data_IF_618748671753
#
_entry.id   IF_618748671753
#
_cell.length_a   1.000
_cell.length_b   1.000
_cell.length_c   1.000
_cell.angle_alpha   90.00
_cell.angle_beta   90.00
_cell.angle_gamma   90.00
#
_symmetry.space_group_name_H-M   'P 1'
#
loop_
_entity.id
_entity.type
_entity.pdbx_description
1 polymer ?
#
# COMPACT_ATOMS: atom_id res chain seq x y z
N UNK A 1 -0.62 -5.18 -50.13
CA UNK A 1 0.42 -4.67 -50.71
C UNK A 1 0.72 -3.51 -49.25
N UNK A 2 1.00 -3.67 -47.99
CA UNK A 2 0.56 -2.71 -46.76
C UNK A 2 1.57 -1.45 -46.83
N UNK A 3 0.65 -0.41 -46.65
CA UNK A 3 1.69 1.11 -46.91
C UNK A 3 2.59 1.01 -45.68
N UNK A 4 3.70 1.49 -45.89
CA UNK A 4 4.35 1.56 -44.88
C UNK A 4 4.75 2.93 -44.54
N UNK A 5 4.69 3.31 -43.41
CA UNK A 5 5.11 4.72 -42.77
C UNK A 5 6.46 5.02 -42.75
N UNK A 6 7.16 6.08 -42.81
CA UNK A 6 8.57 6.75 -43.13
C UNK A 6 9.20 5.81 -41.66
N UNK A 7 9.07 5.69 -40.84
CA UNK A 7 9.17 4.29 -39.75
C UNK A 7 9.48 3.14 -40.10
N UNK A 8 8.95 2.85 -41.21
CA UNK A 8 9.05 1.01 -41.20
C UNK A 8 7.91 0.44 -40.52
N UNK A 9 7.02 0.93 -40.15
CA UNK A 9 6.05 0.38 -39.38
C UNK A 9 4.49 0.19 -40.25
N UNK A 10 4.17 -0.92 -39.77
CA UNK A 10 3.00 -0.82 -40.80
C UNK A 10 1.75 -0.35 -40.17
N UNK A 11 0.80 0.91 -41.40
CA UNK A 11 -0.68 1.22 -40.27
C UNK A 11 -1.24 0.01 -39.97
N UNK A 12 -1.84 1.15 -38.89
CA UNK A 12 -3.07 0.19 -38.51
C UNK A 12 -4.31 0.48 -39.34
N UNK A 13 -5.31 -0.79 -39.82
CA UNK A 13 -6.46 -0.56 -39.73
C UNK A 13 -7.12 0.00 -38.98
N UNK A 14 -8.24 -0.04 -38.95
CA UNK A 14 -9.29 0.59 -37.80
C UNK A 14 -10.11 -0.59 -37.07
N UNK A 15 -9.79 -1.55 -37.82
CA UNK A 15 -9.85 -3.11 -37.13
C UNK A 15 -9.13 -2.97 -35.73
N UNK A 16 -7.98 -2.70 -36.12
CA UNK A 16 -6.27 -3.23 -35.84
C UNK A 16 -6.41 -1.90 -33.98
N UNK A 17 -7.07 -0.94 -34.85
CA UNK A 17 -7.65 0.19 -33.51
C UNK A 17 -8.63 -0.26 -32.86
N UNK A 18 -8.96 -0.63 -33.12
CA UNK A 18 -10.35 -1.29 -32.17
C UNK A 18 -9.99 -2.82 -30.85
N UNK A 19 -9.26 -3.83 -32.02
CA UNK A 19 -9.15 -5.20 -31.23
C UNK A 19 -7.65 -5.08 -30.32
N UNK A 20 -7.38 -6.21 -29.55
CA UNK A 20 -6.32 -6.16 -28.97
C UNK A 20 -6.18 -5.79 -27.87
N UNK A 21 -4.98 -6.13 -27.05
CA UNK A 21 -4.74 -5.13 -26.15
C UNK A 21 -4.32 -3.92 -26.02
N UNK A 22 -3.89 -3.72 -26.94
CA UNK A 22 -3.83 -2.27 -27.17
C UNK A 22 -4.89 -1.12 -27.88
N UNK A 23 -5.74 -2.03 -27.98
CA UNK A 23 -7.14 -1.86 -28.99
C UNK A 23 -8.40 -0.72 -27.78
N UNK A 24 -9.22 0.03 -28.34
CA UNK A 24 -9.38 1.13 -27.68
C UNK A 24 -10.61 0.43 -26.78
N UNK A 25 -11.20 -1.36 -26.92
CA UNK A 25 -12.38 -1.80 -25.80
C UNK A 25 -11.35 -1.83 -24.77
N UNK A 26 -9.96 -2.84 -24.89
CA UNK A 26 -9.55 -3.14 -23.80
C UNK A 26 -8.37 -2.03 -22.65
N UNK A 27 -8.38 -0.79 -24.11
CA UNK A 27 -7.32 0.32 -23.11
C UNK A 27 -7.98 1.42 -22.94
N UNK A 28 -9.48 1.78 -23.47
CA UNK A 28 -10.47 2.95 -22.79
C UNK A 28 -11.18 2.94 -22.79
N UNK A 29 -12.03 1.53 -22.69
CA UNK A 29 -13.51 1.03 -22.18
C UNK A 29 -14.01 0.05 -21.09
N UNK A 30 -13.18 -0.78 -20.92
CA UNK A 30 -12.96 -2.04 -20.37
C UNK A 30 -12.00 -1.24 -18.98
N UNK A 31 -11.59 -0.84 -19.05
CA UNK A 31 -10.43 -0.03 -18.09
C UNK A 31 -9.71 1.13 -18.57
N UNK A 32 -9.72 2.22 -17.47
CA UNK A 32 -8.74 3.62 -17.96
C UNK A 32 -7.88 3.65 -16.82
N UNK A 33 -6.94 4.38 -17.41
CA UNK A 33 -5.95 5.03 -16.14
C UNK A 33 -6.45 5.94 -15.40
N UNK A 34 -5.78 6.12 -14.32
CA UNK A 34 -6.83 7.01 -12.88
C UNK A 34 -6.07 7.42 -12.43
N UNK A 35 -6.25 9.02 -12.04
CA UNK A 35 -5.54 10.05 -11.08
C UNK A 35 -5.35 9.17 -9.90
N UNK A 36 -4.63 10.00 -8.74
CA UNK A 36 -4.32 9.52 -7.33
C UNK A 36 -4.19 8.03 -7.47
N UNK A 37 -2.89 7.85 -8.05
CA UNK A 37 -2.65 6.34 -8.37
C UNK A 37 -0.88 6.56 -8.55
N UNK A 38 -0.40 5.28 -7.83
CA UNK A 38 0.67 5.20 -8.00
C UNK A 38 1.39 3.76 -8.11
N UNK A 39 2.89 3.33 -8.57
CA UNK A 39 2.96 2.12 -8.41
C UNK A 39 4.39 2.46 -7.86
N UNK A 40 4.84 1.11 -7.04
CA UNK A 40 6.31 1.06 -6.29
C UNK A 40 6.60 -0.11 -5.98
N UNK A 41 7.54 -0.51 -5.94
CA UNK A 41 8.09 -2.12 -5.15
C UNK A 41 7.89 -1.81 -4.11
N UNK A 42 7.75 -3.23 -3.29
CA UNK A 42 7.31 -3.89 -2.20
C UNK A 42 8.27 -4.10 -1.59
N UNK A 43 8.38 -3.67 0.26
CA UNK A 43 9.30 -4.68 0.51
C UNK A 43 9.05 -4.87 1.91
N UNK A 44 9.59 -5.90 2.70
CA UNK A 44 9.18 -6.19 4.20
C UNK A 44 8.91 -4.85 5.13
N UNK A 45 8.12 -4.96 6.24
CA UNK A 45 7.65 -3.86 7.31
C UNK A 45 7.15 -4.96 8.42
N UNK A 46 7.89 -5.04 8.72
CA UNK A 46 7.91 -5.81 10.42
C UNK A 46 7.49 -5.26 11.52
N UNK A 47 7.96 -3.97 11.57
CA UNK A 47 7.35 -2.99 12.33
C UNK A 47 6.08 -2.49 12.10
N UNK A 48 5.55 -2.62 11.12
CA UNK A 48 4.24 -2.06 10.66
C UNK A 48 2.93 -2.69 11.45
N UNK A 49 2.29 -2.59 11.89
CA UNK A 49 0.92 -2.97 12.76
C UNK A 49 -0.02 -3.71 11.25
N UNK A 50 -0.78 -4.55 11.66
CA UNK A 50 -1.43 -5.12 10.55
C UNK A 50 -2.23 -3.85 9.72
N UNK A 51 -3.14 -2.98 9.95
CA UNK A 51 -3.80 -2.37 9.40
C UNK A 51 -2.84 -1.20 8.77
N UNK A 52 -1.87 -1.09 8.58
CA UNK A 52 -0.79 -0.23 8.37
C UNK A 52 0.44 -0.82 7.25
N UNK A 53 0.49 0.17 6.36
CA UNK A 53 1.11 0.18 5.39
C UNK A 53 2.51 1.65 5.17
N UNK A 54 3.80 1.00 4.96
CA UNK A 54 4.81 1.90 4.59
C UNK A 54 4.60 3.18 3.21
N UNK A 55 4.26 4.11 3.19
CA UNK A 55 4.24 4.59 1.95
C UNK A 55 5.42 5.81 1.80
N UNK A 56 6.05 5.70 1.04
CA UNK A 56 7.18 6.67 0.59
C UNK A 56 7.02 7.96 0.54
N UNK A 57 7.54 9.23 1.37
CA UNK A 57 7.11 10.57 1.58
C UNK A 57 7.23 10.94 -0.02
N UNK A 58 7.87 10.84 -1.09
CA UNK A 58 7.64 11.61 -2.16
C UNK A 58 6.36 11.29 -3.08
N UNK A 59 6.12 9.60 -2.96
CA UNK A 59 5.35 9.33 -3.32
C UNK A 59 4.07 9.40 -2.56
N UNK A 60 3.63 9.87 -1.64
CA UNK A 60 2.58 10.56 -0.47
C UNK A 60 2.19 11.74 -0.75
N UNK A 61 3.29 12.93 -0.82
CA UNK A 61 3.14 14.06 -1.35
C UNK A 61 2.43 14.47 -2.60
N UNK A 62 2.76 13.41 -3.77
CA UNK A 62 2.38 13.69 -4.81
C UNK A 62 0.80 13.21 -5.05
N UNK A 63 0.80 12.30 -4.66
CA UNK A 63 -0.35 11.43 -4.35
C UNK A 63 -1.49 12.45 -3.59
N UNK A 64 -1.36 13.14 -2.37
CA UNK A 64 -2.10 13.89 -1.42
C UNK A 64 -1.86 15.75 -1.98
N UNK A 65 -1.51 15.99 -3.17
CA UNK A 65 -1.11 16.84 -3.49
C UNK A 65 -2.59 18.09 -3.11
N UNK A 66 -4.08 17.42 -3.90
CA UNK A 66 -4.63 18.25 -3.31
C UNK A 66 -5.50 18.66 -1.90
N UNK A 67 -5.32 17.65 -1.57
CA UNK A 67 -5.71 17.71 0.00
C UNK A 67 -5.05 18.81 0.64
N UNK A 68 -3.70 18.60 0.37
CA UNK A 68 -2.27 19.29 0.91
C UNK A 68 -2.86 20.82 0.74
N UNK A 69 -3.14 21.42 -0.65
CA UNK A 69 -3.33 22.33 -1.08
C UNK A 69 -4.81 23.43 -0.22
N UNK A 70 -5.49 22.42 -0.25
CA UNK A 70 -6.96 21.98 0.89
C UNK A 70 -6.59 22.61 2.39
N UNK A 71 -5.83 21.99 2.78
CA UNK A 71 -5.56 22.18 4.15
C UNK A 71 -4.47 23.31 4.63
N UNK A 72 -3.60 23.59 3.41
CA UNK A 72 -2.39 24.64 3.57
C UNK A 72 -3.62 26.35 3.07
N UNK A 73 -4.84 26.29 2.61
CA UNK A 73 -5.81 27.43 2.04
C UNK A 73 -6.68 27.36 3.84
N UNK A 74 -7.09 26.26 4.07
CA UNK A 74 -7.90 26.57 5.43
C UNK A 74 -7.11 26.87 6.76
N UNK A 75 -5.90 26.79 6.81
CA UNK A 75 -5.02 27.06 7.87
C UNK A 75 -4.14 28.88 7.23
N UNK A 76 -5.11 29.55 6.20
CA UNK A 76 -4.33 30.71 6.12
C UNK A 76 -2.88 30.77 5.76
N UNK A 77 -2.26 29.51 5.97
CA UNK A 77 -0.98 29.44 5.49
C UNK A 77 -0.43 30.16 3.81
N UNK A 78 -1.50 29.60 2.82
CA UNK A 78 -1.11 30.32 1.69
C UNK A 78 -2.63 30.99 1.08
N UNK A 79 -2.87 32.42 0.56
CA UNK A 79 -3.55 33.30 -0.26
C UNK A 79 -3.72 33.09 -1.27
N UNK A 80 -3.05 31.88 -1.94
CA UNK A 80 -3.16 31.52 -3.45
C UNK A 80 -2.74 30.30 -3.95
N UNK A 81 -3.54 29.81 -5.05
CA UNK A 81 -3.10 27.87 -5.33
C UNK A 81 -1.97 28.23 -6.38
N UNK A 82 -1.06 29.18 -6.89
CA UNK A 82 0.06 29.22 -7.01
C UNK A 82 1.13 29.50 -6.17
N UNK A 83 0.93 30.32 -5.26
CA UNK A 83 1.98 29.87 -4.04
C UNK A 83 1.87 28.42 -3.45
N UNK A 84 0.79 28.08 -3.05
CA UNK A 84 0.51 26.52 -2.44
C UNK A 84 1.29 25.55 -3.00
N UNK A 85 1.33 25.71 -5.04
CA UNK A 85 2.29 24.53 -5.56
C UNK A 85 3.68 25.20 -5.34
N UNK A 86 4.10 26.37 -5.32
CA UNK A 86 5.44 26.22 -5.00
C UNK A 86 5.90 26.38 -3.56
N UNK A 87 5.20 26.11 -2.87
CA UNK A 87 5.70 25.33 -1.30
C UNK A 87 6.02 24.23 -1.26
N UNK A 88 5.01 23.09 -2.08
CA UNK A 88 4.29 21.86 -2.52
C UNK A 88 6.15 21.52 -3.13
N UNK A 89 6.44 22.28 -4.27
CA UNK A 89 7.50 22.00 -5.11
C UNK A 89 8.82 22.30 -4.66
N UNK A 90 8.89 22.99 -3.18
CA UNK A 90 9.99 23.53 -2.36
C UNK A 90 10.25 22.41 -1.65
N UNK A 91 9.28 21.94 -1.33
CA UNK A 91 9.39 20.52 0.41
C UNK A 91 9.23 20.80 1.04
N UNK A 92 8.53 22.23 1.50
CA UNK A 92 8.77 23.26 3.18
C UNK A 92 8.64 22.12 3.97
N UNK A 93 9.00 22.74 4.97
CA UNK A 93 8.91 21.88 6.31
C UNK A 93 7.37 21.59 6.41
N UNK A 94 6.22 23.07 6.64
CA UNK A 94 4.90 23.12 6.87
C UNK A 94 4.24 22.54 5.83
N UNK A 95 4.90 21.95 4.88
CA UNK A 95 4.31 21.00 3.75
C UNK A 95 4.21 19.34 4.29
N UNK A 96 5.22 19.06 4.74
CA UNK A 96 5.46 17.59 6.11
C UNK A 96 4.68 17.82 7.13
N UNK A 97 4.19 18.79 7.65
CA UNK A 97 3.39 18.36 8.78
C UNK A 97 2.46 18.70 8.46
N UNK A 98 1.86 19.17 7.47
CA UNK A 98 0.24 19.44 6.91
C UNK A 98 0.30 17.67 6.08
N UNK A 99 1.19 16.58 5.35
CA UNK A 99 1.07 16.10 5.00
C UNK A 99 0.45 14.89 5.79
N UNK A 100 1.78 14.99 7.25
CA UNK A 100 1.43 13.91 8.19
C UNK A 100 0.02 13.76 8.87
N UNK A 101 -0.53 15.53 8.95
CA UNK A 101 -1.83 15.20 9.61
C UNK A 101 -3.51 14.78 8.49
N UNK A 102 -2.88 14.50 7.03
CA UNK A 102 -4.30 14.67 6.07
C UNK A 102 -3.78 13.04 6.41
N UNK A 103 -3.06 12.32 6.07
CA UNK A 103 -2.35 11.15 5.91
C UNK A 103 -2.95 9.74 7.04
N UNK A 104 -3.38 10.58 7.93
CA UNK A 104 -3.66 9.73 9.76
C UNK A 104 -5.37 9.90 9.64
N UNK A 105 -5.80 10.35 8.97
CA UNK A 105 -7.36 10.01 8.88
C UNK A 105 -7.98 9.13 7.26
N UNK A 106 -6.96 9.46 6.50
CA UNK A 106 -6.97 8.94 5.08
C UNK A 106 -6.80 7.39 4.77
N UNK A 107 -7.28 6.79 4.50
CA UNK A 107 -7.19 5.32 4.34
C UNK A 107 -6.32 5.31 2.65
N UNK A 108 -5.35 4.73 2.52
CA UNK A 108 -5.54 4.01 0.74
C UNK A 108 -5.48 2.92 0.72
N UNK A 109 -5.68 2.25 -1.14
CA UNK A 109 -5.72 1.26 -1.28
C UNK A 109 -4.87 0.18 -1.83
N UNK A 110 -3.68 -0.63 -1.48
CA UNK A 110 -3.50 -1.09 -1.96
C UNK A 110 -3.53 -2.52 -3.03
N UNK A 111 -2.92 -2.61 -4.37
CA UNK A 111 -3.36 -3.35 -5.32
C UNK A 111 -2.40 -4.22 -5.89
N UNK A 112 -1.87 -5.77 -5.99
CA UNK A 112 -1.19 -6.49 -6.42
C UNK A 112 -2.14 -7.01 -7.80
N UNK A 113 -1.41 -7.10 -8.78
CA UNK A 113 -1.67 -7.42 -10.23
C UNK A 113 -0.91 -8.93 -10.29
N UNK A 114 -1.54 -10.33 -10.60
CA UNK A 114 -2.99 -10.15 -10.94
C UNK A 114 -3.94 -10.10 -9.54
N UNK A 115 -5.09 -9.36 -9.81
CA UNK A 115 -6.40 -9.37 -8.91
C UNK A 115 -7.09 -10.78 -8.93
N UNK A 116 -6.60 -11.68 -8.36
CA UNK A 116 -7.20 -13.12 -8.72
C UNK A 116 -8.65 -12.89 -7.61
N UNK A 117 -9.15 -12.45 -6.57
CA UNK A 117 -10.13 -12.84 -5.71
C UNK A 117 -9.90 -11.05 -5.36
N UNK A 118 -11.07 -10.70 -4.11
CA UNK A 118 -11.32 -9.53 -3.55
C UNK A 118 -10.19 -8.89 -2.46
N UNK A 119 -9.34 -10.16 -1.85
CA UNK A 119 -8.58 -9.81 -1.03
C UNK A 119 -6.83 -9.19 -1.85
N UNK A 120 -7.02 -8.96 -3.06
CA UNK A 120 -5.78 -8.71 -3.64
C UNK A 120 -6.06 -7.22 -3.84
N UNK A 121 -6.96 -6.34 -3.57
CA UNK A 121 -7.39 -5.29 -3.26
C UNK A 121 -7.96 -4.85 -1.47
N UNK A 122 -7.00 -4.26 -0.36
CA UNK A 122 -7.08 -4.01 0.78
C UNK A 122 -6.92 -2.64 0.91
N UNK A 123 -7.51 -2.41 2.14
CA UNK A 123 -7.05 -0.81 2.60
C UNK A 123 -6.05 -0.33 3.85
N UNK A 124 -4.99 0.70 3.78
CA UNK A 124 -4.41 0.23 4.88
C UNK A 124 -4.35 1.41 5.04
N UNK A 125 -3.74 2.19 6.37
CA UNK A 125 -3.31 3.24 7.08
C UNK A 125 -2.06 3.69 6.57
N UNK A 126 -1.71 4.59 5.73
CA UNK A 126 -0.31 4.76 5.21
C UNK A 126 0.35 5.30 6.47
N UNK A 127 1.63 5.08 6.61
CA UNK A 127 2.95 5.52 7.47
C UNK A 127 3.32 6.02 7.02
N UNK A 128 4.35 7.13 6.91
CA UNK A 128 5.17 8.39 5.97
C UNK A 128 6.96 7.58 6.43
N UNK A 129 7.26 6.80 5.52
CA UNK A 129 8.39 6.20 5.08
C UNK A 129 9.69 7.15 4.73
N UNK A 130 10.85 6.86 4.53
CA UNK A 130 11.85 7.23 4.06
C UNK A 130 12.56 5.96 2.85
N UNK A 131 12.67 6.67 1.50
CA UNK A 131 12.94 5.83 0.92
C UNK A 131 12.09 5.80 -0.47
N UNK A 132 12.00 4.61 -1.16
CA UNK A 132 11.22 4.68 -2.66
C UNK A 132 10.19 3.58 -2.86
N UNK A 133 11.06 2.43 -1.96
CA UNK A 133 9.51 1.42 -1.73
C UNK A 133 8.24 1.22 -0.88
N UNK A 134 7.44 0.73 -0.88
CA UNK A 134 6.37 0.59 -0.40
C UNK A 134 6.99 -0.37 0.97
N UNK A 135 6.41 0.03 2.37
CA UNK A 135 6.37 -1.40 3.21
C UNK A 135 5.06 -2.16 3.02
N UNK A 136 5.59 -3.03 3.33
CA UNK A 136 3.61 -4.43 3.40
C UNK A 136 4.23 -5.32 4.37
N UNK A 137 3.00 -4.96 5.44
CA UNK A 137 3.14 -6.18 6.99
C UNK A 137 3.26 -7.28 6.03
N UNK A 138 4.41 -8.50 6.61
CA UNK A 138 4.54 -9.55 6.07
C UNK A 138 3.14 -11.01 6.18
N UNK A 139 2.55 -10.50 7.14
CA UNK A 139 1.45 -11.63 7.37
C UNK A 139 0.34 -11.00 5.98
N UNK A 140 0.57 -10.14 5.44
CA UNK A 140 -0.66 -9.67 4.51
C UNK A 140 -0.45 -10.59 3.25
N UNK A 141 0.74 -10.67 2.88
CA UNK A 141 1.72 -11.25 1.57
C UNK A 141 0.82 -12.12 0.90
N UNK A 142 0.21 -13.20 2.05
CA UNK A 142 -0.66 -14.30 1.53
C UNK A 142 -1.85 -13.95 0.91
N UNK A 143 -2.21 -12.85 1.52
CA UNK A 143 -3.50 -12.50 0.44
C UNK A 143 -3.53 -11.80 -0.33
N UNK A 144 -2.63 -11.21 -0.44
CA UNK A 144 -1.76 -10.52 -1.98
C UNK A 144 -1.37 -11.89 -3.23
N UNK A 145 -0.94 -12.91 -2.51
CA UNK A 145 0.29 -13.90 -3.21
C UNK A 145 1.38 -12.75 -3.47
N UNK A 146 1.86 -11.94 -2.78
CA UNK A 146 2.72 -11.13 -2.93
C UNK A 146 4.40 -11.98 -2.14
N UNK A 147 5.21 -11.54 -2.79
CA UNK A 147 6.53 -12.38 -2.30
C UNK A 147 7.45 -10.92 -2.42
N UNK A 148 8.64 -10.60 -2.03
CA UNK A 148 9.61 -9.59 -2.03
C UNK A 148 10.91 -10.00 -2.87
N UNK A 149 10.92 -10.70 -3.78
CA UNK A 149 11.34 -10.74 -4.98
C UNK A 149 11.47 -9.28 -6.06
N UNK A 150 10.80 -8.17 -6.25
CA UNK A 150 10.65 -7.06 -6.72
C UNK A 150 10.13 -6.88 -6.93
N UNK A 151 8.56 -7.70 -6.68
CA UNK A 151 6.78 -7.31 -6.91
C UNK A 151 6.84 -6.23 -6.86
N UNK A 152 6.07 -5.62 -7.65
CA UNK A 152 4.65 -3.80 -7.09
C UNK A 152 3.39 -4.15 -7.03
N UNK A 153 3.36 -3.08 -6.08
CA UNK A 153 2.13 -2.84 -5.81
C UNK A 153 1.77 -1.73 -6.15
N UNK A 154 0.26 -1.33 -6.29
CA UNK A 154 -0.11 0.11 -6.67
C UNK A 154 -1.11 0.64 -5.94
N UNK A 155 -0.63 2.08 -5.45
CA UNK A 155 -1.50 2.76 -4.43
C UNK A 155 -2.56 3.41 -5.10
N UNK A 156 -3.65 3.38 -4.48
CA UNK A 156 -4.73 4.00 -4.85
C UNK A 156 -5.50 4.82 -3.43
N UNK A 157 -6.08 6.54 -3.79
CA UNK A 157 -6.10 7.29 -2.95
C UNK A 157 -7.90 7.59 -2.91
N UNK A 158 -8.86 6.97 -2.18
CA UNK A 158 -9.82 7.48 -2.21
C UNK A 158 -10.17 8.59 -1.72
N UNK A 159 -10.95 9.29 -2.99
CA UNK A 159 -11.39 10.84 -3.04
C UNK A 159 -12.49 11.17 -2.17
N UNK A 160 -13.70 10.54 -2.28
CA UNK A 160 -14.81 11.14 -1.74
C UNK A 160 -14.95 10.56 -0.57
N UNK A 161 -15.80 11.46 0.68
CA UNK A 161 -15.93 10.43 1.77
C UNK A 161 -16.67 9.26 2.05
N UNK A 162 -17.56 8.84 1.13
CA UNK A 162 -18.15 7.83 1.16
C UNK A 162 -17.13 6.43 0.70
N UNK A 163 -15.89 7.21 -0.29
CA UNK A 163 -14.60 5.54 -0.69
C UNK A 163 -14.31 5.84 0.55
N UNK A 164 -13.97 6.70 1.28
CA UNK A 164 -13.26 6.51 2.52
C UNK A 164 -13.56 5.87 3.46
N UNK A 165 -14.78 5.32 3.75
CA UNK A 165 -15.62 5.10 4.43
C UNK A 165 -15.78 3.80 4.23
N UNK A 166 -16.23 3.14 2.76
CA UNK A 166 -16.07 1.78 2.34
C UNK A 166 -15.11 1.04 2.90
N UNK A 167 -13.67 2.28 2.24
CA UNK A 167 -12.41 1.30 2.73
C UNK A 167 -11.99 1.37 4.26
N UNK A 168 -13.12 2.08 4.53
CA UNK A 168 -11.96 1.45 6.28
C UNK A 168 -13.20 0.52 6.73
N UNK A 169 -14.32 0.59 6.83
CA UNK A 169 -15.45 -0.56 7.29
C UNK A 169 -15.47 -2.28 6.95
N UNK A 170 -14.88 -1.62 5.17
CA UNK A 170 -14.97 -3.17 4.28
C UNK A 170 -13.93 -3.72 3.82
N UNK A 171 -12.58 -3.13 3.33
CA UNK A 171 -11.38 -3.17 2.88
C UNK A 171 -10.18 -3.54 3.63
N UNK A 172 -10.60 -2.19 5.11
CA UNK A 172 -9.67 -2.85 6.20
C UNK A 172 -8.66 -3.70 6.23
N UNK A 173 -7.64 -4.29 6.32
CA UNK A 173 -6.91 -5.58 6.07
C UNK A 173 -7.12 -6.48 7.63
N UNK A 174 -7.53 -5.76 8.43
CA UNK A 174 -7.54 -5.72 9.67
C UNK A 174 -9.91 -6.41 9.70
N UNK A 175 -10.30 -6.27 8.65
CA UNK A 175 -11.48 -6.88 8.09
C UNK A 175 -11.32 -8.06 7.86
N UNK A 176 -10.57 -8.33 7.28
CA UNK A 176 -10.57 -9.31 6.17
C UNK A 176 -9.81 -10.20 6.77
N UNK A 177 -9.55 -10.63 7.73
CA UNK A 177 -8.80 -12.21 8.36
C UNK A 177 -9.46 -13.54 7.85
N UNK A 178 -10.53 -13.38 7.46
CA UNK A 178 -10.82 -15.00 6.67
C UNK A 178 -11.17 -15.06 5.20
N UNK A 179 -10.61 -15.95 5.09
CA UNK A 179 -10.52 -16.12 3.33
C UNK A 179 -12.90 -16.45 3.34
N UNK A 180 -13.27 -15.63 2.82
CA UNK A 180 -14.21 -15.93 1.88
C UNK A 180 -15.02 -16.92 1.15
N UNK A 181 -13.74 -17.88 0.68
CA UNK A 181 -13.87 -19.40 0.21
C UNK A 181 -14.23 -20.18 0.85
N UNK A 182 -13.55 -20.46 2.24
CA UNK A 182 -13.45 -21.41 2.95
C UNK A 182 -14.03 -20.92 4.71
N UNK A 183 -14.18 -20.27 4.71
CA UNK A 183 -14.17 -19.18 6.49
C UNK A 183 -12.65 -19.16 7.46
N UNK A 184 -11.79 -20.11 6.40
CA UNK A 184 -10.43 -20.21 7.28
C UNK A 184 -9.71 -18.95 6.99
N UNK A 185 -9.07 -18.36 8.19
CA UNK A 185 -7.97 -17.87 8.32
C UNK A 185 -6.73 -17.56 7.34
N UNK A 186 -6.59 -16.48 6.72
CA UNK A 186 -5.60 -16.52 5.36
C UNK A 186 -4.16 -15.48 6.04
N UNK A 187 -4.52 -15.10 7.24
CA UNK A 187 -3.23 -13.81 7.96
C UNK A 187 -3.09 -15.23 9.02
N UNK A 188 -2.03 -15.69 8.60
CA UNK A 188 -1.48 -16.75 9.87
C UNK A 188 0.38 -16.41 9.48
N UNK A 189 1.00 -17.17 10.33
CA UNK A 189 2.38 -17.33 9.91
C UNK A 189 2.61 -18.10 9.30
N UNK A 190 3.89 -18.06 8.25
CA UNK A 190 3.91 -19.23 7.15
C UNK A 190 5.54 -18.79 7.07
N UNK A 191 6.35 -20.02 6.40
CA UNK A 191 7.40 -20.21 5.97
C UNK A 191 8.92 -19.72 7.55
N UNK A 192 9.10 -18.15 7.10
CA UNK A 192 10.69 -18.37 8.04
C UNK A 192 9.92 -17.90 9.48
N UNK A 193 8.64 -17.33 9.34
CA UNK A 193 7.94 -16.96 10.77
C UNK A 193 7.54 -18.08 11.31
N UNK A 194 7.54 -19.13 11.08
CA UNK A 194 7.29 -20.75 11.38
C UNK A 194 8.77 -20.99 12.32
N UNK A 195 9.45 -20.93 10.83
CA UNK A 195 10.70 -21.51 11.79
C UNK A 195 11.44 -20.40 12.71
N UNK A 196 11.30 -18.94 12.75
CA UNK A 196 11.56 -18.60 14.04
C UNK A 196 11.07 -18.40 14.65
N UNK A 197 9.34 -18.83 15.06
CA UNK A 197 8.70 -18.94 16.10
C UNK A 197 8.87 -20.29 16.60
N UNK A 198 9.39 -21.35 16.21
CA UNK A 198 10.34 -22.81 16.45
C UNK A 198 11.04 -22.62 17.38
N UNK A 199 12.54 -22.08 16.45
CA UNK A 199 13.75 -21.09 16.96
C UNK A 199 13.45 -21.01 18.51
N UNK A 200 12.49 -20.24 18.46
CA UNK A 200 12.35 -19.08 19.72
C UNK A 200 11.66 -19.86 20.95
N UNK A 201 10.78 -21.26 20.74
CA UNK A 201 10.50 -22.00 21.45
C UNK A 201 11.06 -23.03 22.02
N UNK A 202 12.43 -22.97 21.48
CA UNK A 202 13.32 -24.30 21.72
C UNK A 202 14.01 -24.04 22.79
N UNK A 203 13.81 -25.41 23.77
CA UNK A 203 14.83 -25.55 25.03
C UNK A 203 16.08 -25.33 24.30
N UNK A 204 17.24 -24.90 25.47
CA UNK A 204 18.76 -25.11 25.25
C UNK A 204 18.61 -25.05 26.90
N UNK A 205 19.07 -26.75 27.01
CA UNK A 205 19.83 -26.97 28.32
C UNK A 205 20.81 -25.91 28.68
N UNK A 206 21.37 -25.74 29.87
CA UNK A 206 22.43 -25.01 30.23
C UNK A 206 22.93 -23.62 30.03
N UNK A 207 21.60 -22.75 29.05
CA UNK A 207 21.53 -21.29 28.66
C UNK A 207 21.41 -20.79 29.99
N UNK A 208 21.69 -19.27 30.00
CA UNK A 208 21.25 -18.50 31.20
C UNK A 208 20.01 -18.65 30.99
N UNK A 209 18.84 -18.88 31.85
CA UNK A 209 17.30 -18.44 31.83
C UNK A 209 16.61 -19.94 32.03
N UNK A 210 17.77 -20.68 32.02
CA UNK A 210 17.25 -22.36 32.50
C UNK A 210 16.11 -21.94 33.67
N UNK A 211 15.20 -23.05 33.35
CA UNK A 211 13.92 -22.99 34.60
C UNK A 211 12.95 -21.68 34.50
N UNK A 212 13.24 -21.24 33.77
CA UNK A 212 11.99 -19.74 33.27
C UNK A 212 11.26 -20.05 32.34
N UNK A 213 10.00 -19.78 32.53
CA UNK A 213 8.82 -20.06 31.73
C UNK A 213 8.39 -18.26 31.17
N UNK A 214 7.81 -18.82 29.72
CA UNK A 214 7.60 -17.87 29.35
C UNK A 214 6.50 -16.63 29.62
N UNK A 215 5.92 -16.75 31.03
CA UNK A 215 5.40 -16.14 32.09
C UNK A 215 6.04 -15.32 32.67
N UNK A 216 7.75 -15.84 33.23
CA UNK A 216 8.51 -15.09 33.68
C UNK A 216 9.06 -13.99 33.07
N UNK A 217 9.15 -13.94 31.49
CA UNK A 217 10.25 -13.66 30.69
C UNK A 217 9.21 -12.62 30.06
N UNK A 218 7.61 -12.56 30.18
CA UNK A 218 6.67 -11.95 29.24
C UNK A 218 6.10 -10.72 30.54
N UNK A 219 5.84 -11.37 31.25
CA UNK A 219 5.64 -10.93 32.80
C UNK A 219 6.66 -10.23 33.78
N UNK A 220 7.50 -9.35 33.95
CA UNK A 220 8.33 -9.18 34.56
C UNK A 220 7.27 -8.91 36.12
N UNK A 221 8.15 -9.98 36.85
CA UNK A 221 6.81 -10.13 38.35
C UNK A 221 6.76 -8.45 38.80
N UNK A 222 5.52 -8.52 38.98
CA UNK A 222 5.34 -7.59 40.16
C UNK A 222 5.58 -7.82 41.36
N UNK A 223 7.03 -6.89 41.97
CA UNK A 223 6.88 -7.65 43.13
C UNK A 223 6.57 -6.72 44.23
N UNK A 224 5.61 -7.51 45.06
CA UNK A 224 5.08 -6.87 46.21
C UNK A 224 5.78 -6.45 47.20
#
# INVERSE_FOLDING_TARGET
MYKRQANKRPLKSLSDMLKGKQGRFRQNLLGKRVDYSGRSVIVTGPELKLHQCGLPKKMALELFKPFIYSRLDAKGLSMTLKQAKKWVEKERKEVWDILDEVIREHPVLLNRAPTLHRLGIQAFEPVLIEGKAIQLHPLVCSAFNADFDGDQMAVHVPLSLEAQLEARVLMMSTNNILSPANGKPIIVPSQDMVLGLYYLSMDRRGEPGEGLSLIHISEPTRRS
#
